data_IF_825954897859
#
_entry.id   IF_825954897859
#
_cell.length_a   1.000
_cell.length_b   1.000
_cell.length_c   1.000
_cell.angle_alpha   90.00
_cell.angle_beta   90.00
_cell.angle_gamma   90.00
#
_symmetry.space_group_name_H-M   'P 1'
#
loop_
_entity.id
_entity.type
_entity.pdbx_description
1 polymer ?
#
# COMPACT_ATOMS: atom_id res chain seq x y z
N UNK A 1 76.68 5.85 36.66
CA UNK A 1 76.45 6.32 34.98
C UNK A 1 75.53 4.46 34.48
N UNK A 2 74.43 4.79 34.91
CA UNK A 2 73.74 3.96 35.44
C UNK A 2 72.83 4.10 34.02
N UNK A 3 72.94 2.81 33.35
CA UNK A 3 72.39 2.53 31.61
C UNK A 3 71.12 1.91 32.20
N UNK A 4 69.56 2.12 31.76
CA UNK A 4 68.53 1.56 32.10
C UNK A 4 68.31 0.73 30.94
N UNK A 5 68.48 -0.74 30.53
CA UNK A 5 67.91 -1.26 30.01
C UNK A 5 65.87 -1.29 29.58
N UNK A 6 66.30 -0.28 28.54
CA UNK A 6 64.62 -0.66 27.99
C UNK A 6 64.06 -2.42 27.82
N UNK A 7 63.37 -2.70 28.41
CA UNK A 7 62.61 -3.68 28.94
C UNK A 7 62.36 -4.17 27.13
N UNK A 8 62.56 -5.33 26.54
CA UNK A 8 62.35 -6.06 25.23
C UNK A 8 60.91 -6.21 25.18
N UNK A 9 60.40 -6.48 26.16
CA UNK A 9 58.34 -6.71 26.24
C UNK A 9 57.88 -5.39 25.56
N UNK A 10 58.31 -4.25 25.81
CA UNK A 10 57.44 -3.08 25.65
C UNK A 10 58.02 -2.75 24.20
N UNK A 11 58.79 -2.90 24.04
CA UNK A 11 59.07 -3.31 22.17
C UNK A 11 58.00 -3.87 21.22
N UNK A 12 58.15 -5.57 21.75
CA UNK A 12 56.75 -6.14 21.39
C UNK A 12 55.78 -5.90 21.14
N UNK A 13 55.28 -4.85 22.50
CA UNK A 13 54.09 -4.55 22.49
C UNK A 13 53.42 -2.97 21.63
N UNK A 14 54.45 -2.53 21.62
CA UNK A 14 54.32 -1.42 20.32
C UNK A 14 54.13 -2.11 18.90
N UNK A 15 54.96 -3.11 18.44
CA UNK A 15 55.02 -3.54 17.10
C UNK A 15 53.71 -4.20 16.53
N UNK A 16 52.66 -4.73 17.42
CA UNK A 16 52.09 -5.99 17.77
C UNK A 16 50.80 -5.00 17.61
N UNK A 17 50.54 -3.42 17.98
CA UNK A 17 49.27 -2.27 18.18
C UNK A 17 49.31 -1.75 17.13
N UNK A 18 50.54 -1.44 16.46
CA UNK A 18 50.64 -0.80 15.18
C UNK A 18 50.60 -1.61 13.70
N UNK A 19 50.32 -3.21 14.02
CA UNK A 19 49.58 -4.01 12.94
C UNK A 19 48.66 -4.57 13.01
N UNK A 20 47.28 -4.13 14.33
CA UNK A 20 46.49 -3.98 14.75
C UNK A 20 45.74 -2.55 13.62
N UNK A 21 46.11 -1.87 13.91
CA UNK A 21 45.18 -0.27 13.61
C UNK A 21 45.67 -0.16 12.07
N UNK A 22 46.32 -1.27 10.97
CA UNK A 22 46.28 -1.11 9.67
C UNK A 22 45.27 -1.81 9.05
N UNK A 23 44.87 -2.90 9.82
CA UNK A 23 43.31 -3.86 9.51
C UNK A 23 42.37 -3.26 10.38
N UNK A 24 42.45 -2.42 10.36
CA UNK A 24 41.33 -1.44 10.78
C UNK A 24 40.36 -0.37 10.04
N UNK A 25 41.52 -0.15 9.13
CA UNK A 25 41.47 1.29 8.30
C UNK A 25 41.34 0.41 7.00
N UNK A 26 40.81 -0.68 6.67
CA UNK A 26 40.76 -1.32 5.29
C UNK A 26 38.99 -1.96 5.63
N UNK A 27 38.56 -1.79 6.31
CA UNK A 27 37.16 -2.08 6.67
C UNK A 27 35.89 -1.29 6.26
N UNK A 28 36.69 -0.07 5.96
CA UNK A 28 35.57 1.05 5.46
C UNK A 28 35.41 0.67 3.84
N UNK A 29 35.55 -0.43 3.23
CA UNK A 29 35.13 -0.85 1.92
C UNK A 29 33.47 -0.47 2.06
N UNK A 30 33.37 0.03 0.83
CA UNK A 30 31.57 -0.18 0.52
C UNK A 30 31.47 -1.58 0.79
N UNK A 31 30.44 -2.01 1.53
CA UNK A 31 29.34 -3.07 1.09
C UNK A 31 29.04 -3.40 -0.18
N UNK A 32 29.73 -3.32 -1.24
CA UNK A 32 28.92 -3.71 -2.71
C UNK A 32 28.35 -4.78 -2.42
N UNK A 33 26.72 -4.54 -2.18
CA UNK A 33 25.97 -5.78 -2.55
C UNK A 33 26.90 -6.44 -3.92
N UNK A 34 26.99 -7.79 -4.00
CA UNK A 34 27.67 -8.17 -5.55
C UNK A 34 26.66 -8.18 -6.37
N UNK A 35 27.19 -6.98 -7.27
CA UNK A 35 26.46 -6.48 -8.53
C UNK A 35 25.88 -7.78 -9.46
N UNK A 36 26.87 -8.29 -9.78
CA UNK A 36 26.50 -9.86 -10.40
C UNK A 36 27.19 -10.85 -9.83
N UNK A 37 26.92 -12.31 -10.92
CA UNK A 37 26.83 -13.17 -10.11
C UNK A 37 28.18 -14.10 -10.87
N UNK A 38 28.65 -15.30 -11.06
CA UNK A 38 29.82 -16.12 -11.05
C UNK A 38 29.64 -15.63 -13.15
N UNK A 39 28.71 -15.29 -13.94
CA UNK A 39 28.57 -15.44 -15.24
C UNK A 39 28.53 -14.13 -15.55
N UNK A 40 28.65 -12.86 -14.46
CA UNK A 40 28.71 -11.15 -14.90
C UNK A 40 27.06 -10.70 -15.13
N UNK A 41 26.12 -11.47 -14.88
CA UNK A 41 24.93 -10.90 -14.97
C UNK A 41 24.65 -10.33 -13.64
N UNK A 42 24.11 -9.43 -13.83
CA UNK A 42 23.50 -8.45 -12.71
C UNK A 42 22.44 -9.38 -11.84
N UNK A 43 22.86 -9.05 -10.29
CA UNK A 43 21.58 -9.57 -9.65
C UNK A 43 21.13 -8.23 -9.31
N UNK A 44 19.76 -9.01 -9.08
CA UNK A 44 18.15 -7.87 -8.98
C UNK A 44 18.05 -8.88 -7.44
N UNK A 45 17.42 -8.48 -6.38
CA UNK A 45 17.19 -9.09 -5.09
C UNK A 45 15.64 -8.56 -4.87
N UNK A 46 14.80 -9.24 -4.79
CA UNK A 46 13.24 -9.14 -4.92
C UNK A 46 12.69 -9.43 -3.53
N UNK A 47 12.42 -8.69 -2.88
CA UNK A 47 11.55 -8.90 -1.20
C UNK A 47 10.19 -9.36 -1.51
N UNK A 48 9.66 -9.80 -0.39
CA UNK A 48 8.76 -10.31 -0.67
C UNK A 48 8.32 -11.80 -1.23
N UNK A 49 9.82 -12.68 -1.41
CA UNK A 49 9.28 -13.49 -1.93
C UNK A 49 8.23 -14.65 -0.97
N UNK A 50 7.94 -15.35 -1.57
CA UNK A 50 7.16 -16.34 -0.91
C UNK A 50 7.42 -17.69 -0.19
N UNK A 51 7.98 -17.69 0.96
CA UNK A 51 8.65 -18.51 1.84
C UNK A 51 7.85 -20.00 1.85
N UNK A 52 6.14 -20.52 1.58
CA UNK A 52 5.92 -21.35 1.83
C UNK A 52 5.27 -22.07 -0.09
N UNK A 53 5.78 -22.96 -0.05
CA UNK A 53 4.83 -23.66 -1.45
C UNK A 53 3.27 -23.60 -1.57
N UNK A 54 3.09 -23.34 -2.57
CA UNK A 54 1.43 -23.12 -2.89
C UNK A 54 1.67 -22.24 -4.53
N UNK A 55 0.99 -21.64 -4.81
CA UNK A 55 0.42 -21.13 -6.38
C UNK A 55 1.03 -19.87 -5.95
N UNK A 56 1.50 -19.10 -4.81
CA UNK A 56 2.05 -17.63 -5.41
C UNK A 56 2.92 -18.06 -5.26
N UNK A 57 3.88 -18.96 -4.51
CA UNK A 57 5.46 -19.17 -5.02
C UNK A 57 5.37 -19.75 -6.76
N UNK A 58 4.81 -20.53 -6.96
CA UNK A 58 5.05 -21.34 -8.32
C UNK A 58 4.80 -20.20 -9.33
N UNK A 59 3.72 -18.97 -9.03
CA UNK A 59 3.89 -17.61 -10.27
C UNK A 59 4.91 -17.20 -9.89
N UNK A 60 5.59 -16.69 -8.63
CA UNK A 60 6.87 -16.06 -8.77
C UNK A 60 7.80 -16.74 -9.29
N UNK A 61 8.39 -17.68 -9.16
CA UNK A 61 9.28 -18.75 -10.00
C UNK A 61 9.28 -18.80 -11.02
N UNK A 62 7.63 -18.58 -11.89
CA UNK A 62 7.40 -18.97 -13.46
C UNK A 62 7.76 -17.48 -14.40
N UNK A 63 7.46 -16.63 -13.26
CA UNK A 63 7.82 -14.92 -13.77
C UNK A 63 9.25 -14.89 -13.43
N UNK A 64 9.83 -15.33 -12.41
CA UNK A 64 11.29 -15.55 -12.69
C UNK A 64 12.36 -15.97 -13.82
N UNK A 65 11.59 -17.16 -14.06
CA UNK A 65 11.98 -18.12 -15.18
C UNK A 65 11.94 -17.16 -16.59
N UNK A 66 10.72 -16.75 -16.73
CA UNK A 66 10.54 -16.17 -18.19
C UNK A 66 11.28 -14.33 -18.36
N UNK A 67 11.19 -13.97 -16.91
CA UNK A 67 12.35 -12.93 -17.65
C UNK A 67 13.44 -13.36 -17.54
N UNK A 68 14.29 -13.84 -16.86
CA UNK A 68 15.31 -14.28 -17.24
C UNK A 68 15.59 -15.12 -18.14
N UNK A 69 14.73 -15.84 -19.05
CA UNK A 69 15.08 -16.29 -20.27
C UNK A 69 14.89 -14.57 -21.21
N UNK A 70 14.29 -13.58 -20.99
CA UNK A 70 13.99 -12.93 -21.61
C UNK A 70 14.82 -11.68 -21.83
N UNK A 71 15.77 -11.59 -20.42
CA UNK A 71 16.59 -10.70 -20.31
C UNK A 71 17.46 -11.33 -19.46
N UNK A 72 18.83 -12.01 -20.34
CA UNK A 72 19.55 -12.93 -19.82
C UNK A 72 21.18 -12.25 -19.51
N UNK A 73 21.01 -10.97 -19.53
CA UNK A 73 22.25 -9.84 -18.84
C UNK A 73 21.81 -9.41 -17.31
N UNK A 74 20.58 -10.34 -16.69
CA UNK A 74 19.88 -9.60 -15.12
C UNK A 74 19.54 -11.49 -14.63
N UNK A 75 19.89 -11.68 -13.24
CA UNK A 75 19.29 -12.65 -12.65
C UNK A 75 18.76 -12.25 -11.24
N UNK A 76 17.56 -12.87 -11.01
CA UNK A 76 16.63 -12.60 -9.82
C UNK A 76 16.98 -13.36 -8.95
N UNK A 77 17.15 -12.44 -7.80
CA UNK A 77 17.46 -13.00 -6.48
C UNK A 77 16.31 -13.22 -5.44
N UNK A 78 16.15 -14.50 -5.19
CA UNK A 78 14.58 -14.12 -4.10
C UNK A 78 14.86 -14.32 -2.72
N UNK A 79 14.28 -12.89 -2.03
CA UNK A 79 14.63 -12.28 -0.57
C UNK A 79 13.06 -12.40 -0.15
N UNK A 80 13.03 -13.33 1.37
CA UNK A 80 11.79 -13.30 1.92
C UNK A 80 11.62 -12.14 2.79
N UNK A 81 12.57 -11.38 2.65
CA UNK A 81 12.83 -9.80 3.55
C UNK A 81 11.51 -9.19 2.81
N UNK A 82 10.33 -8.42 4.17
CA UNK A 82 9.29 -8.12 4.00
C UNK A 82 9.11 -6.28 4.39
N UNK A 83 8.90 -5.69 3.94
CA UNK A 83 8.93 -4.40 5.24
C UNK A 83 8.26 -4.59 5.89
N UNK A 84 8.99 -3.54 6.89
CA UNK A 84 8.42 -3.38 8.43
C UNK A 84 8.70 -2.13 8.74
N UNK A 85 7.74 -0.94 9.08
CA UNK A 85 8.25 0.54 9.55
C UNK A 85 9.29 0.40 10.71
N UNK A 86 9.01 -0.26 12.10
CA UNK A 86 9.83 -0.72 13.27
C UNK A 86 11.29 -1.11 12.94
N UNK A 87 11.64 -1.75 11.93
CA UNK A 87 13.29 -2.57 11.64
C UNK A 87 13.70 -1.68 9.90
N UNK A 88 12.46 -1.21 9.30
CA UNK A 88 13.13 -0.70 8.07
C UNK A 88 14.96 0.27 7.55
N UNK A 89 14.60 1.72 8.73
CA UNK A 89 15.55 2.37 8.86
C UNK A 89 17.17 1.92 9.16
N UNK A 90 16.59 0.96 10.32
CA UNK A 90 17.93 0.32 10.40
C UNK A 90 18.84 -0.27 9.52
N UNK A 91 17.83 -1.24 9.06
CA UNK A 91 18.10 -1.99 8.09
C UNK A 91 18.58 -1.49 6.88
N UNK A 92 17.70 -0.56 6.38
CA UNK A 92 18.30 -0.33 5.07
C UNK A 92 19.71 0.78 5.42
N UNK A 93 19.88 1.43 6.20
CA UNK A 93 21.04 1.93 6.88
C UNK A 93 22.19 1.10 6.79
N UNK A 94 22.02 0.07 7.33
CA UNK A 94 22.97 -1.42 6.84
C UNK A 94 23.35 -1.95 5.85
N UNK A 95 22.62 -2.08 4.77
CA UNK A 95 22.36 -2.39 3.55
C UNK A 95 21.65 -3.53 3.06
N UNK A 96 20.62 -3.70 4.36
CA UNK A 96 20.44 -5.03 4.76
C UNK A 96 18.85 -4.98 4.23
N UNK A 97 18.34 -4.41 3.01
CA UNK A 97 17.03 -4.52 2.39
C UNK A 97 17.43 -5.07 1.06
N UNK A 98 16.70 -5.44 0.05
CA UNK A 98 16.97 -6.43 -0.97
C UNK A 98 16.90 -5.11 -2.17
N UNK A 99 17.11 -5.04 -3.02
CA UNK A 99 17.35 -4.11 -4.34
C UNK A 99 15.80 -3.80 -4.69
N UNK A 100 14.56 -4.08 -4.89
CA UNK A 100 12.93 -4.65 -4.94
C UNK A 100 13.06 -4.68 -3.71
N UNK A 101 11.49 -3.55 -3.23
CA UNK A 101 11.09 -3.64 -2.11
C UNK A 101 9.61 -2.85 -2.04
N UNK A 102 8.85 -3.90 -1.23
CA UNK A 102 6.87 -2.90 -1.50
C UNK A 102 6.36 -2.42 -0.20
N UNK A 103 5.91 -1.21 -0.06
CA UNK A 103 5.82 -0.36 0.86
C UNK A 103 4.87 0.19 0.41
N UNK A 104 3.96 0.76 1.35
CA UNK A 104 2.70 1.37 0.93
C UNK A 104 2.78 3.18 0.58
N UNK A 105 1.51 3.71 0.05
CA UNK A 105 2.12 5.24 -0.37
C UNK A 105 2.03 6.53 1.23
N UNK A 106 1.75 5.67 2.35
CA UNK A 106 1.81 5.97 3.36
C UNK A 106 3.59 6.60 4.16
N UNK A 107 4.31 5.42 3.24
CA UNK A 107 5.28 5.31 3.66
C UNK A 107 6.89 5.97 2.75
N UNK A 108 6.42 6.45 1.48
CA UNK A 108 7.00 6.59 0.47
C UNK A 108 7.47 8.56 0.80
N UNK A 109 6.86 8.97 1.37
CA UNK A 109 7.34 10.23 1.73
C UNK A 109 8.74 10.35 2.58
N UNK A 110 8.62 9.45 3.72
CA UNK A 110 9.62 9.65 4.63
C UNK A 110 11.08 8.78 4.04
N UNK A 111 10.90 7.73 3.26
CA UNK A 111 11.35 6.95 2.86
C UNK A 111 12.33 7.78 1.78
N UNK A 112 11.89 8.24 0.78
CA UNK A 112 12.74 9.39 -0.28
C UNK A 112 13.36 10.92 0.39
N UNK A 113 12.49 10.89 2.31
CA UNK A 113 12.98 12.07 2.63
C UNK A 113 14.62 11.31 3.85
N UNK A 114 14.70 10.14 3.69
CA UNK A 114 15.95 9.49 4.58
C UNK A 114 16.73 9.30 3.97
N UNK A 115 16.41 9.44 2.46
CA UNK A 115 17.21 9.10 0.99
C UNK A 115 17.53 7.23 0.81
N UNK A 116 16.60 6.44 1.38
CA UNK A 116 16.70 5.03 0.96
C UNK A 116 16.07 4.82 -0.39
N UNK A 117 15.32 5.45 -1.47
CA UNK A 117 15.15 5.17 -2.01
C UNK A 117 15.67 5.50 -3.53
N UNK A 118 16.02 5.00 -4.69
CA UNK A 118 16.97 5.81 -5.73
C UNK A 118 15.71 6.65 -7.22
N UNK A 119 16.46 7.04 -7.85
CA UNK A 119 15.55 7.98 -8.75
C UNK A 119 15.43 7.00 -10.13
N UNK A 120 14.26 7.11 -10.39
CA UNK A 120 13.63 6.20 -10.93
C UNK A 120 13.31 6.71 -12.48
N UNK A 121 13.73 8.02 -12.45
CA UNK A 121 13.00 8.92 -13.22
C UNK A 121 13.53 8.83 -14.70
N UNK A 122 14.74 8.70 -14.48
CA UNK A 122 15.70 8.56 -16.61
C UNK A 122 15.10 7.20 -16.65
N UNK A 123 15.28 5.79 -16.05
CA UNK A 123 14.66 4.88 -16.33
C UNK A 123 13.27 4.70 -16.79
N UNK A 124 12.24 5.22 -16.01
CA UNK A 124 10.91 5.30 -16.09
C UNK A 124 10.40 5.78 -17.72
N UNK A 125 11.82 6.79 -18.43
CA UNK A 125 11.46 7.67 -19.15
C UNK A 125 12.08 6.87 -20.38
N UNK A 126 13.02 6.29 -20.27
CA UNK A 126 13.44 4.82 -20.65
C UNK A 126 13.34 3.86 -22.22
N UNK A 127 12.04 3.16 -20.35
CA UNK A 127 11.59 2.24 -20.73
C UNK A 127 10.20 2.42 -21.26
N UNK A 128 9.72 4.04 -21.10
CA UNK A 128 8.77 4.13 -21.95
C UNK A 128 7.24 3.84 -21.02
N UNK A 129 7.62 4.45 -19.97
CA UNK A 129 6.10 4.26 -18.96
C UNK A 129 5.82 5.42 -17.60
N UNK A 130 7.08 6.16 -18.00
CA UNK A 130 6.79 7.37 -17.06
C UNK A 130 5.57 8.02 -17.72
N UNK A 131 4.99 8.78 -19.23
CA UNK A 131 4.02 9.09 -19.79
C UNK A 131 3.00 8.51 -19.75
N UNK A 132 2.87 7.26 -19.46
CA UNK A 132 1.89 6.41 -19.17
C UNK A 132 1.29 6.02 -17.86
N UNK A 133 2.22 7.17 -16.43
CA UNK A 133 1.30 6.36 -15.55
C UNK A 133 0.29 7.53 -15.03
N UNK A 134 -0.56 7.71 -14.18
CA UNK A 134 -1.33 8.55 -13.70
C UNK A 134 -0.45 9.54 -13.17
N UNK A 135 -0.83 11.05 -13.33
CA UNK A 135 -0.24 12.00 -13.05
C UNK A 135 -0.36 11.77 -11.34
N UNK A 136 -1.67 11.95 -10.85
CA UNK A 136 -2.19 11.93 -9.28
C UNK A 136 -1.69 10.93 -8.56
N UNK A 137 -1.36 9.82 -8.68
CA UNK A 137 -0.42 8.51 -8.22
C UNK A 137 0.96 9.01 -8.34
N UNK A 138 1.54 9.81 -9.45
CA UNK A 138 2.66 9.48 -9.80
C UNK A 138 3.59 10.65 -8.80
N UNK A 139 2.47 11.78 -8.55
CA UNK A 139 2.59 12.95 -7.56
C UNK A 139 2.84 12.19 -6.02
N UNK A 140 2.42 11.21 -5.69
CA UNK A 140 2.59 10.54 -4.50
C UNK A 140 3.91 10.02 -4.27
N UNK A 141 4.36 9.32 -5.63
CA UNK A 141 5.53 8.64 -5.58
C UNK A 141 7.11 9.84 -5.84
N UNK A 142 6.74 11.58 -5.88
CA UNK A 142 7.62 12.08 -6.41
C UNK A 142 8.18 13.18 -5.44
N UNK A 143 9.31 13.32 -5.87
CA UNK A 143 9.90 14.85 -5.19
C UNK A 143 10.94 15.76 -5.96
N UNK A 144 10.41 16.56 -5.99
CA UNK A 144 11.36 17.83 -6.42
C UNK A 144 11.36 17.49 -7.88
N UNK A 145 9.96 17.16 -8.63
CA UNK A 145 10.41 16.44 -9.94
C UNK A 145 10.89 15.50 -10.51
N UNK A 146 11.18 14.62 -9.44
CA UNK A 146 11.72 12.89 -9.86
C UNK A 146 11.09 11.96 -9.00
N UNK A 147 10.94 10.61 -9.62
CA UNK A 147 10.20 9.55 -9.29
C UNK A 147 11.44 8.35 -8.68
N UNK A 148 10.57 8.24 -7.05
CA UNK A 148 11.60 7.17 -6.55
C UNK A 148 10.84 6.26 -5.87
N UNK A 149 9.19 5.97 -7.05
CA UNK A 149 8.85 4.70 -6.33
C UNK A 149 7.80 3.99 -7.76
N UNK A 150 7.66 2.68 -8.03
CA UNK A 150 6.56 2.45 -9.10
C UNK A 150 5.68 2.02 -8.08
N UNK A 151 4.47 3.07 -8.65
CA UNK A 151 3.07 2.63 -8.11
C UNK A 151 2.32 1.55 -8.89
N UNK A 152 1.73 0.23 -8.21
CA UNK A 152 1.50 -0.70 -8.58
C UNK A 152 0.05 -0.96 -8.72
N UNK A 153 -0.53 -0.64 -7.61
CA UNK A 153 -1.99 -0.45 -6.73
C UNK A 153 -2.34 0.63 -5.91
N UNK A 154 -3.26 0.98 -6.71
CA UNK A 154 -3.73 2.99 -5.77
C UNK A 154 -5.40 2.66 -5.61
N UNK A 155 -6.56 2.90 -4.72
CA UNK A 155 -7.36 2.93 -4.43
C UNK A 155 -7.90 4.48 -3.71
N UNK A 156 -9.29 4.27 -3.56
CA UNK A 156 -9.93 5.14 -2.87
C UNK A 156 -10.86 4.52 -2.18
N UNK A 157 -10.97 5.14 -0.86
CA UNK A 157 -12.15 4.24 0.49
C UNK A 157 -13.43 5.10 -0.11
N UNK A 158 -14.36 4.32 0.02
CA UNK A 158 -15.73 4.24 0.01
C UNK A 158 -16.64 3.52 1.33
N UNK A 159 -17.83 3.67 1.11
CA UNK A 159 -18.80 3.22 1.98
C UNK A 159 -19.53 1.68 1.86
N UNK A 160 -18.80 1.10 2.07
CA UNK A 160 -19.45 -0.26 1.92
C UNK A 160 -20.70 -0.51 2.65
N UNK A 161 -21.66 -0.99 2.75
CA UNK A 161 -22.84 -1.52 2.93
C UNK A 161 -22.90 -2.76 2.73
N UNK A 162 -23.68 -3.53 3.92
CA UNK A 162 -24.50 -4.77 3.67
C UNK A 162 -26.33 -4.88 3.46
N UNK A 163 -26.43 -4.77 2.11
CA UNK A 163 -27.62 -4.70 1.13
C UNK A 163 -28.75 -5.20 2.21
N UNK A 164 -28.74 -6.54 2.36
CA UNK A 164 -30.14 -6.93 3.55
C UNK A 164 -30.49 -6.11 4.97
N UNK A 165 -29.45 -5.60 5.26
CA UNK A 165 -29.91 -4.60 6.28
C UNK A 165 -30.06 -3.21 6.05
N UNK A 166 -29.50 -3.13 5.29
CA UNK A 166 -30.37 -1.59 4.41
C UNK A 166 -31.60 -1.62 4.17
N UNK A 167 -32.03 -3.12 3.28
CA UNK A 167 -33.72 -3.28 3.31
C UNK A 167 -34.52 -3.71 4.75
N UNK A 168 -33.98 -4.61 5.30
CA UNK A 168 -34.68 -4.47 6.70
C UNK A 168 -34.62 -2.81 7.20
N UNK A 169 -33.75 -2.20 7.07
CA UNK A 169 -33.82 -0.57 8.06
C UNK A 169 -34.76 0.52 6.78
N UNK A 170 -35.51 0.11 5.42
CA UNK A 170 -36.12 0.23 4.92
C UNK A 170 -35.50 1.65 4.24
N UNK A 171 -33.91 1.29 3.56
CA UNK A 171 -33.00 2.10 3.49
C UNK A 171 -32.93 1.80 1.70
N UNK A 172 -34.00 1.41 0.80
CA UNK A 172 -33.61 1.13 -0.24
C UNK A 172 -34.82 2.22 -1.11
N UNK A 173 -34.46 2.60 -2.26
CA UNK A 173 -35.10 3.31 -3.09
C UNK A 173 -36.26 2.30 -3.79
N UNK A 174 -37.72 2.84 -4.38
CA UNK A 174 -38.39 2.55 -4.91
C UNK A 174 -38.20 1.48 -6.35
N UNK A 175 -37.03 1.70 -6.77
CA UNK A 175 -36.11 1.11 -7.93
C UNK A 175 -35.12 -0.13 -6.93
N UNK A 176 -35.18 -0.74 -6.19
CA UNK A 176 -34.32 -1.53 -5.58
C UNK A 176 -32.77 -1.16 -4.99
N UNK A 177 -32.71 0.23 -5.39
CA UNK A 177 -31.03 0.68 -5.07
C UNK A 177 -31.10 1.34 -3.53
N UNK A 178 -29.87 1.34 -3.39
CA UNK A 178 -29.61 1.62 -1.57
C UNK A 178 -29.43 3.24 -1.60
N UNK A 179 -30.19 3.82 -0.84
CA UNK A 179 -30.41 5.62 -0.76
C UNK A 179 -28.96 5.36 -0.37
N UNK A 180 -28.51 6.54 -0.63
CA UNK A 180 -27.41 7.17 -0.22
C UNK A 180 -27.03 8.47 0.67
N UNK A 181 -26.42 8.09 1.99
CA UNK A 181 -26.71 9.19 2.92
C UNK A 181 -25.51 10.05 2.55
N UNK A 182 -26.16 11.43 2.10
CA UNK A 182 -25.37 12.84 1.27
C UNK A 182 -24.51 13.51 2.37
N UNK A 183 -24.20 13.58 3.57
CA UNK A 183 -23.31 13.79 4.58
C UNK A 183 -23.74 12.74 5.93
N UNK A 184 -22.35 13.13 6.81
CA UNK A 184 -22.08 12.36 7.86
C UNK A 184 -23.13 11.99 8.74
N UNK A 185 -24.14 13.36 8.88
CA UNK A 185 -25.25 13.18 9.88
C UNK A 185 -26.25 11.87 9.40
N UNK A 186 -26.77 12.43 8.01
CA UNK A 186 -27.91 11.36 7.33
C UNK A 186 -26.70 9.91 7.38
N UNK A 187 -25.72 10.02 7.60
CA UNK A 187 -25.21 8.44 7.78
C UNK A 187 -25.53 7.86 9.26
N UNK A 188 -25.51 8.65 10.19
CA UNK A 188 -25.99 8.45 11.66
C UNK A 188 -26.72 8.56 11.69
N UNK A 189 -28.42 8.82 11.17
CA UNK A 189 -29.74 8.54 11.28
C UNK A 189 -29.62 7.26 10.54
N UNK A 190 -29.19 6.86 9.48
CA UNK A 190 -28.85 5.46 8.89
C UNK A 190 -28.67 4.71 9.54
N UNK A 191 -27.59 4.91 10.20
CA UNK A 191 -26.78 3.99 11.41
C UNK A 191 -28.08 3.46 12.72
N UNK A 192 -28.37 4.85 12.93
CA UNK A 192 -29.89 5.05 14.05
C UNK A 192 -31.12 3.92 13.39
N UNK A 193 -31.37 4.00 12.05
CA UNK A 193 -32.62 3.47 11.81
C UNK A 193 -31.67 1.99 11.47
N UNK A 194 -30.97 1.67 11.03
CA UNK A 194 -30.13 -0.16 11.20
C UNK A 194 -30.30 -0.58 12.34
N UNK A 195 -29.83 0.28 13.26
CA UNK A 195 -29.63 -0.45 15.11
C UNK A 195 -30.78 -0.71 15.27
N UNK A 196 -32.23 -0.07 15.16
CA UNK A 196 -33.48 0.03 15.73
C UNK A 196 -34.19 -1.38 14.94
N UNK A 197 -34.00 -1.35 13.72
CA UNK A 197 -34.88 -2.43 12.85
C UNK A 197 -33.96 -3.78 13.04
N UNK A 198 -32.49 -3.68 12.94
CA UNK A 198 -31.73 -5.12 13.19
C UNK A 198 -31.60 -5.71 14.54
N UNK A 199 -31.05 -4.57 15.50
CA UNK A 199 -30.17 -4.52 16.58
C UNK A 199 -29.02 -4.78 16.43
N UNK A 200 -28.45 -5.04 15.30
CA UNK A 200 -26.72 -4.75 14.90
C UNK A 200 -25.96 -3.32 14.79
N UNK A 201 -24.71 -3.15 14.76
CA UNK A 201 -24.30 -1.92 14.95
C UNK A 201 -24.70 -1.77 13.37
N UNK A 202 -24.96 0.19 13.78
CA UNK A 202 -25.15 0.52 12.28
C UNK A 202 -23.94 1.11 10.89
N UNK A 203 -22.83 1.21 12.16
CA UNK A 203 -21.82 1.79 11.53
C UNK A 203 -20.57 0.98 12.41
N UNK A 204 -19.34 0.77 11.60
CA UNK A 204 -18.10 -0.01 11.92
C UNK A 204 -17.32 0.79 11.62
N UNK A 205 -16.80 1.45 13.21
CA UNK A 205 -15.42 2.49 13.03
C UNK A 205 -14.24 1.20 14.22
N UNK A 206 -13.12 1.24 13.54
CA UNK A 206 -11.86 0.28 14.29
C UNK A 206 -11.33 1.41 15.19
N UNK A 207 -10.81 1.19 15.92
CA UNK A 207 -10.17 2.64 17.21
C UNK A 207 -8.50 1.43 17.32
N UNK A 208 -7.94 0.25 17.32
CA UNK A 208 -7.15 -0.22 17.16
C UNK A 208 -5.74 -0.35 16.24
N UNK A 209 -4.90 -0.11 16.66
CA UNK A 209 -3.47 -0.07 15.89
C UNK A 209 -3.74 1.34 15.06
N UNK A 210 -3.08 1.32 13.89
CA UNK A 210 -3.01 2.40 13.27
C UNK A 210 -4.23 2.74 12.25
N UNK A 211 -5.26 1.63 12.09
CA UNK A 211 -6.22 1.74 11.19
C UNK A 211 -7.08 2.93 11.79
N UNK A 212 -7.24 2.96 12.85
CA UNK A 212 -8.49 3.84 13.06
C UNK A 212 -8.11 5.15 12.70
N UNK A 213 -6.95 5.63 12.71
CA UNK A 213 -6.31 7.15 12.52
C UNK A 213 -6.39 7.05 10.52
N UNK A 214 -5.91 6.43 10.29
CA UNK A 214 -6.13 5.82 8.48
C UNK A 214 -7.29 6.46 8.16
N UNK A 215 -8.22 5.31 8.59
CA UNK A 215 -9.97 5.79 8.31
C UNK A 215 -10.49 7.44 8.55
N UNK A 216 -9.72 7.87 9.83
CA UNK A 216 -10.25 8.88 10.36
C UNK A 216 -9.64 10.29 9.58
N UNK A 217 -8.68 10.49 8.93
CA UNK A 217 -8.40 10.80 8.21
C UNK A 217 -9.65 11.26 6.98
N UNK A 218 -9.98 10.30 6.73
CA UNK A 218 -11.36 10.97 5.20
C UNK A 218 -12.14 12.03 6.42
N UNK A 219 -12.45 11.14 7.38
CA UNK A 219 -13.58 12.11 8.09
C UNK A 219 -13.34 13.74 8.90
N UNK A 220 -11.77 13.47 8.88
CA UNK A 220 -11.62 15.13 9.40
C UNK A 220 -11.35 15.68 8.55
N UNK A 221 -10.44 15.12 7.28
CA UNK A 221 -10.20 16.22 5.75
C UNK A 221 -11.77 16.74 5.28
N UNK A 222 -12.81 15.92 5.61
CA UNK A 222 -14.14 16.27 5.09
C UNK A 222 -15.24 18.08 6.00
N UNK A 223 -14.24 17.66 6.89
CA UNK A 223 -14.53 18.73 8.30
C UNK A 223 -13.90 20.15 7.79
N UNK A 224 -12.71 19.74 7.02
CA UNK A 224 -11.54 20.66 6.40
C UNK A 224 -10.36 21.03 7.70
N UNK A 225 -10.16 19.71 8.30
CA UNK A 225 -8.72 19.24 9.19
C UNK A 225 -7.86 19.31 7.98
N UNK A 226 -6.83 19.73 8.45
CA UNK A 226 -5.08 20.13 7.78
C UNK A 226 -4.23 19.83 8.95
N UNK A 227 -4.01 17.80 8.33
CA UNK A 227 -2.83 17.38 9.34
C UNK A 227 -1.62 17.88 10.12
N UNK A 228 -1.01 18.83 8.65
CA UNK A 228 0.47 19.42 8.36
C UNK A 228 -0.26 19.94 7.61
N UNK A 229 1.19 21.55 7.79
CA UNK A 229 1.81 22.75 6.52
C UNK A 229 2.81 22.75 6.27
N UNK A 230 3.19 22.73 4.90
CA UNK A 230 4.41 23.67 4.94
C UNK A 230 5.04 25.12 5.55
N UNK A 231 5.94 25.81 6.23
CA UNK A 231 6.03 26.24 6.70
C UNK A 231 7.64 26.74 5.96
N UNK A 232 7.95 27.18 5.35
CA UNK A 232 8.78 27.21 4.68
C UNK A 232 9.70 25.87 4.33
N UNK A 233 10.51 25.37 4.58
CA UNK A 233 11.24 24.19 4.57
C UNK A 233 11.47 22.80 5.50
N UNK A 234 10.15 23.61 6.36
CA UNK A 234 9.45 22.35 7.40
C UNK A 234 7.93 22.64 7.10
N UNK A 235 7.67 21.24 7.47
CA UNK A 235 6.44 20.96 8.19
C UNK A 235 6.01 20.54 9.39
N UNK A 236 4.83 21.64 9.63
CA UNK A 236 4.42 21.93 10.98
C UNK A 236 2.99 21.36 11.02
N UNK A 237 2.76 20.32 12.45
CA UNK A 237 1.86 20.19 12.57
C UNK A 237 0.09 20.72 12.84
N UNK A 238 -0.68 20.41 12.72
CA UNK A 238 -1.64 21.58 12.02
C UNK A 238 -2.98 21.21 12.73
N UNK A 239 -3.09 19.96 13.17
CA UNK A 239 -4.06 18.81 13.11
C UNK A 239 -5.18 19.25 14.48
N UNK A 240 -4.44 20.04 15.49
CA UNK A 240 -5.12 20.83 17.03
C UNK A 240 -5.50 21.97 16.17
N UNK A 241 -7.06 21.33 15.87
CA UNK A 241 -7.81 22.64 15.47
C UNK A 241 -9.29 22.41 15.53
N UNK A 242 -9.84 23.37 15.32
CA UNK A 242 -11.61 23.06 15.83
C UNK A 242 -12.81 22.11 14.98
N UNK A 243 -11.63 22.00 13.91
CA UNK A 243 -12.34 21.16 12.70
C UNK A 243 -11.65 19.48 13.40
N UNK A 244 -10.57 19.53 13.41
CA UNK A 244 -10.28 18.15 13.79
C UNK A 244 -11.21 17.95 15.46
N UNK A 245 -11.31 18.80 16.31
CA UNK A 245 -12.15 18.36 17.11
C UNK A 245 -13.76 18.60 17.06
N UNK A 246 -14.31 18.99 15.74
CA UNK A 246 -15.69 18.38 15.29
C UNK A 246 -15.69 17.19 15.01
N UNK A 247 -15.12 16.57 14.09
CA UNK A 247 -14.72 15.65 13.38
C UNK A 247 -14.23 14.09 14.53
N UNK A 248 -13.67 14.87 15.60
CA UNK A 248 -13.42 13.82 16.76
C UNK A 248 -14.78 13.66 17.57
N UNK A 249 -15.64 14.64 17.85
CA UNK A 249 -17.00 14.79 18.32
C UNK A 249 -18.10 14.02 17.70
N UNK A 250 -18.01 13.91 16.61
CA UNK A 250 -19.08 13.49 15.71
C UNK A 250 -18.52 11.85 15.68
N UNK A 251 -17.48 11.27 15.84
CA UNK A 251 -17.44 9.76 15.32
C UNK A 251 -17.85 9.47 17.29
N UNK A 252 -17.22 10.08 18.54
CA UNK A 252 -17.55 10.43 19.65
C UNK A 252 -19.36 9.73 19.94
N UNK A 253 -19.68 10.82 19.26
CA UNK A 253 -21.57 11.00 19.37
C UNK A 253 -21.88 9.55 18.51
N UNK A 254 -21.50 9.12 17.77
CA UNK A 254 -21.82 7.68 17.16
C UNK A 254 -21.84 6.59 18.24
N UNK A 255 -20.77 6.72 18.84
CA UNK A 255 -20.71 5.54 19.64
C UNK A 255 -21.51 6.39 21.27
N UNK A 256 -21.60 7.21 22.11
CA UNK A 256 -21.89 7.39 22.82
C UNK A 256 -23.33 8.43 22.44
N UNK A 257 -23.80 8.63 21.72
CA UNK A 257 -25.10 9.39 21.74
C UNK A 257 -25.91 8.76 21.05
N UNK A 258 -25.47 7.99 19.50
CA UNK A 258 -25.97 7.11 18.88
C UNK A 258 -26.44 5.72 19.00
N UNK A 259 -24.98 5.63 19.96
CA UNK A 259 -24.92 3.58 20.05
C UNK A 259 -25.07 2.92 19.16
N UNK A 260 -24.84 3.81 17.75
CA UNK A 260 -24.73 2.83 16.51
C UNK A 260 -23.48 1.71 16.23
N UNK A 261 -22.27 2.31 16.96
CA UNK A 261 -21.02 1.34 17.15
C UNK A 261 -21.09 0.15 17.52
N UNK A 262 -20.43 -0.81 17.33
CA UNK A 262 -20.05 -2.39 18.03
C UNK A 262 -19.85 -2.11 19.58
N UNK A 263 -20.16 -2.49 20.15
CA UNK A 263 -19.56 -2.30 21.82
C UNK A 263 -18.48 -2.03 21.97
N UNK A 264 -17.46 -3.06 21.31
CA UNK A 264 -15.88 -3.18 21.80
C UNK A 264 -15.66 -2.25 20.16
N UNK A 265 -15.26 -1.00 20.40
CA UNK A 265 -14.52 -0.49 19.14
C UNK A 265 -12.89 -0.35 18.87
N UNK A 266 -12.52 -1.52 19.80
CA UNK A 266 -11.23 -1.43 19.98
C UNK A 266 -10.70 -2.70 19.34
N UNK A 267 -11.11 -2.70 17.86
CA UNK A 267 -10.51 -3.31 16.90
C UNK A 267 -9.88 -2.96 15.84
N UNK A 268 -9.07 -3.93 14.65
CA UNK A 268 -8.61 -3.27 14.34
C UNK A 268 -8.63 -3.61 12.64
N UNK A 269 -7.64 -3.95 11.17
CA UNK A 269 -8.10 -3.71 10.08
C UNK A 269 -8.80 -5.07 10.30
N UNK A 270 -8.43 -5.97 10.44
CA UNK A 270 -9.19 -7.58 10.26
C UNK A 270 -10.19 -8.10 10.89
N UNK A 271 -10.55 -7.52 12.21
CA UNK A 271 -11.61 -7.25 12.95
C UNK A 271 -12.88 -6.53 12.44
N UNK A 272 -12.81 -5.50 11.63
CA UNK A 272 -13.80 -4.68 10.90
C UNK A 272 -14.09 -5.24 9.87
N UNK A 273 -13.45 -6.46 9.16
CA UNK A 273 -14.01 -6.97 7.96
C UNK A 273 -14.82 -8.27 8.44
N UNK A 274 -14.42 -8.92 9.57
CA UNK A 274 -14.67 -9.75 10.50
C UNK A 274 -16.65 -9.53 10.81
N UNK A 275 -16.58 -7.83 12.19
CA UNK A 275 -17.27 -7.51 12.20
C UNK A 275 -18.64 -7.58 11.04
N UNK A 276 -18.59 -7.04 10.08
CA UNK A 276 -18.80 -6.54 8.62
C UNK A 276 -19.67 -8.10 7.71
N UNK A 277 -18.74 -9.14 8.09
CA UNK A 277 -19.02 -10.03 7.19
C UNK A 277 -19.94 -11.38 7.94
N UNK A 278 -19.63 -11.24 9.17
CA UNK A 278 -20.84 -11.78 9.76
C UNK A 278 -22.05 -11.24 10.68
N UNK A 279 -22.63 -9.85 9.42
CA UNK A 279 -23.49 -9.38 9.88
C UNK A 279 -23.65 -8.69 10.87
N UNK A 280 -22.76 -8.09 11.98
CA UNK A 280 -23.12 -7.56 13.24
C UNK A 280 -22.58 -6.19 12.55
N UNK A 281 -22.26 -5.45 11.70
CA UNK A 281 -22.41 -4.44 11.41
C UNK A 281 -22.77 -4.14 10.29
N UNK A 282 -23.18 -2.77 9.82
CA UNK A 282 -24.08 -2.77 7.99
C UNK A 282 -23.67 -1.75 7.58
N UNK A 283 -22.83 -1.25 7.86
CA UNK A 283 -21.76 -0.11 7.14
C UNK A 283 -20.35 0.07 7.83
N UNK A 284 -19.46 0.38 6.48
CA UNK A 284 -18.06 0.96 7.44
C UNK A 284 -17.14 1.25 6.58
N UNK A 285 -16.02 1.91 5.86
CA UNK A 285 -15.16 3.28 5.57
C UNK A 285 -14.31 1.93 4.72
N UNK A 286 -14.23 1.57 3.87
CA UNK A 286 -13.67 0.70 2.94
C UNK A 286 -12.86 0.78 1.68
N UNK A 287 -11.87 0.10 0.82
CA UNK A 287 -11.58 0.10 0.20
C UNK A 287 -12.38 -0.53 -1.07
N UNK A 288 -12.36 -0.82 -2.57
CA UNK A 288 -12.99 -1.64 -3.45
C UNK A 288 -12.46 -3.09 -3.19
N UNK A 289 -11.79 -3.80 -2.82
CA UNK A 289 -10.83 -5.12 -2.60
C UNK A 289 -11.54 -5.61 -1.01
N UNK A 290 -12.21 -5.06 -0.55
CA UNK A 290 -12.76 -5.14 0.69
C UNK A 290 -13.73 -6.71 0.53
N UNK A 291 -14.52 -6.37 -0.95
CA UNK A 291 -15.18 -8.35 -0.98
C UNK A 291 -14.37 -9.34 -0.37
N UNK A 292 -13.15 -9.34 -0.57
CA UNK A 292 -12.50 -10.22 -1.01
C UNK A 292 -11.92 -10.66 0.42
N UNK A 293 -11.55 -9.36 1.16
CA UNK A 293 -11.24 -9.85 3.28
C UNK A 293 -12.24 -10.22 3.66
N UNK A 294 -13.90 -10.12 3.16
CA UNK A 294 -14.83 -10.66 3.87
C UNK A 294 -15.70 -12.13 3.32
N UNK A 295 -14.88 -12.60 2.63
CA UNK A 295 -15.10 -13.82 1.93
C UNK A 295 -14.74 -14.87 2.58
N UNK A 296 -13.98 -14.70 3.72
CA UNK A 296 -13.91 -15.95 4.63
C UNK A 296 -14.57 -16.14 6.00
N UNK A 297 -16.02 -15.33 6.00
CA UNK A 297 -17.01 -15.39 6.82
C UNK A 297 -17.99 -15.35 5.90
N UNK A 298 -18.38 -16.64 4.91
CA UNK A 298 -19.30 -16.64 4.36
C UNK A 298 -20.21 -15.65 3.94
N UNK A 299 -20.33 -14.78 4.12
CA UNK A 299 -21.24 -13.74 3.26
C UNK A 299 -21.35 -13.54 2.11
N UNK A 300 -22.34 -13.62 1.56
CA UNK A 300 -23.07 -13.80 0.15
C UNK A 300 -22.85 -12.22 -0.35
N UNK A 301 -21.68 -12.38 -1.41
CA UNK A 301 -20.90 -11.58 -1.88
C UNK A 301 -22.23 -10.31 -2.33
N UNK A 302 -23.59 -10.62 -2.97
CA UNK A 302 -24.81 -9.71 -3.44
C UNK A 302 -25.91 -8.94 -2.71
N UNK A 303 -24.76 -9.27 -0.91
CA UNK A 303 -25.05 -8.43 -0.13
C UNK A 303 -24.46 -7.58 0.22
N UNK A 304 -23.01 -7.36 -0.45
CA UNK A 304 -21.78 -6.75 -0.83
C UNK A 304 -22.34 -5.06 -1.62
N UNK A 305 -22.50 -3.79 -0.89
CA UNK A 305 -22.68 -2.86 -1.85
C UNK A 305 -21.77 -1.70 -1.35
N UNK A 306 -21.03 -0.96 -2.15
CA UNK A 306 -20.58 0.29 -2.55
C UNK A 306 -20.77 1.19 -2.78
N UNK A 307 -21.03 2.61 -2.09
CA UNK A 307 -21.28 3.66 -2.75
C UNK A 307 -20.21 4.76 -1.82
N UNK A 308 -20.30 6.39 -2.61
CA UNK A 308 -19.09 7.04 -2.34
C UNK A 308 -19.55 7.63 -0.29
N UNK A 309 -18.28 7.79 -0.33
CA UNK A 309 -18.12 8.17 1.02
C UNK A 309 -18.83 9.88 1.66
N UNK A 310 -19.98 9.79 2.91
CA UNK A 310 -20.36 10.99 2.80
C UNK A 310 -20.12 12.08 2.81
N UNK A 311 -20.21 13.39 2.55
CA UNK A 311 -19.90 14.84 2.16
C UNK A 311 -19.84 15.60 3.78
N UNK A 312 -18.82 15.79 4.28
CA UNK A 312 -18.62 16.42 5.13
C UNK A 312 -18.74 18.19 5.29
N UNK A 313 -19.27 18.57 5.92
CA UNK A 313 -19.40 20.60 6.21
C UNK A 313 -18.37 21.04 5.67
N UNK A 314 -17.55 20.59 4.93
CA UNK A 314 -16.63 21.35 4.37
C UNK A 314 -15.81 20.80 3.04
N UNK A 315 -15.49 19.85 2.72
CA UNK A 315 -15.39 19.11 1.82
C UNK A 315 -15.96 17.73 1.68
N UNK A 316 -16.01 17.44 0.12
CA UNK A 316 -16.47 15.73 -0.13
C UNK A 316 -15.71 15.16 -0.33
N UNK A 317 -14.07 15.04 0.39
CA UNK A 317 -13.23 14.36 -0.17
C UNK A 317 -12.92 12.65 0.32
N UNK A 318 -12.19 11.92 0.00
CA UNK A 318 -11.57 10.55 0.63
C UNK A 318 -9.79 10.46 -0.09
N UNK A 319 -9.45 9.23 1.35
CA UNK A 319 -8.19 9.17 1.28
C UNK A 319 -7.93 8.19 0.15
N UNK A 320 -7.09 8.35 -0.55
CA UNK A 320 -6.48 7.71 -1.46
C UNK A 320 -5.34 6.75 -1.05
N UNK A 321 -5.10 5.59 -1.21
CA UNK A 321 -3.87 4.78 -0.77
C UNK A 321 -3.52 3.98 -1.85
N UNK A 322 -2.49 3.17 -1.27
CA UNK A 322 -1.77 2.38 -2.71
C UNK A 322 -0.81 1.38 -2.13
N UNK A 323 -0.38 0.95 -3.31
CA UNK A 323 1.30 -0.03 -2.83
C UNK A 323 2.02 0.33 -3.64
N UNK A 324 3.72 0.26 -3.85
CA UNK A 324 4.59 0.77 -4.38
C UNK A 324 5.59 -0.20 -4.32
N UNK A 325 6.39 -0.01 -5.66
CA UNK A 325 7.77 -1.31 -5.43
C UNK A 325 8.75 0.01 -5.37
N UNK A 326 9.39 0.20 -4.47
CA UNK A 326 10.83 0.91 -4.31
C UNK A 326 12.05 0.21 -4.90
N UNK A 327 12.93 1.04 -5.57
CA UNK A 327 14.31 0.24 -5.46
C UNK A 327 14.64 1.19 -4.79
N UNK A 328 16.23 -0.04 -3.65
CA UNK A 328 17.49 1.08 -3.10
C UNK A 328 18.23 1.47 -3.24
N UNK A 329 18.47 2.88 -2.74
CA UNK A 329 19.34 3.56 -3.41
C UNK A 329 20.47 3.34 -2.98
N UNK A 330 21.21 1.88 -2.47
CA UNK A 330 22.28 1.40 -3.29
C UNK A 330 22.52 0.53 -4.27
N UNK A 331 21.54 0.55 -5.17
CA UNK A 331 21.15 -0.09 -6.26
C UNK A 331 22.31 0.49 -7.38
N UNK A 332 22.88 -0.18 -8.35
CA UNK A 332 23.19 0.48 -9.56
C UNK A 332 22.40 0.49 -10.49
N UNK A 333 23.06 1.51 -11.51
CA UNK A 333 21.83 1.81 -12.59
C UNK A 333 21.73 0.52 -13.36
N UNK A 334 22.53 -0.43 -13.58
CA UNK A 334 22.05 -1.61 -14.31
C UNK A 334 21.15 -2.39 -13.40
N UNK A 335 21.28 -2.67 -11.74
CA UNK A 335 20.12 -2.79 -10.79
C UNK A 335 18.93 -2.38 -10.90
N UNK A 336 18.62 -0.23 -10.75
CA UNK A 336 17.52 0.23 -11.19
C UNK A 336 17.37 -0.52 -12.81
N UNK A 337 17.99 -0.54 -14.21
CA UNK A 337 17.44 -0.93 -15.02
C UNK A 337 16.57 -2.35 -15.09
N UNK A 338 17.25 -3.38 -14.60
CA UNK A 338 16.53 -4.89 -14.37
C UNK A 338 15.42 -4.76 -13.16
N UNK A 339 15.27 -4.00 -12.52
CA UNK A 339 14.48 -3.84 -11.56
C UNK A 339 12.80 -3.36 -12.06
N UNK A 340 13.54 -2.06 -12.83
CA UNK A 340 12.05 -1.86 -13.77
C UNK A 340 11.65 -2.50 -14.44
N UNK A 341 12.11 -3.65 -15.36
CA UNK A 341 12.06 -4.62 -16.10
C UNK A 341 11.33 -5.52 -15.15
N UNK A 342 11.82 -5.55 -14.31
CA UNK A 342 11.17 -6.96 -13.82
C UNK A 342 9.90 -6.08 -12.89
N UNK A 343 9.52 -5.55 -12.69
CA UNK A 343 8.57 -4.79 -12.00
C UNK A 343 7.21 -4.54 -13.33
N UNK A 344 7.99 -4.22 -14.61
CA UNK A 344 7.23 -4.03 -15.99
C UNK A 344 6.48 -5.79 -16.25
N UNK A 345 6.90 -6.75 -15.94
CA UNK A 345 6.60 -8.25 -16.23
C UNK A 345 5.01 -8.19 -15.67
N UNK A 346 5.02 -7.55 -14.24
CA UNK A 346 3.61 -8.10 -13.79
C UNK A 346 2.79 -6.81 -14.09
N UNK A 347 2.98 -5.78 -14.09
CA UNK A 347 2.48 -4.38 -13.77
C UNK A 347 2.61 -3.22 -15.64
N UNK A 348 2.66 -4.03 -16.63
CA UNK A 348 2.44 -2.99 -18.19
C UNK A 348 1.90 -2.43 -18.22
N UNK A 349 1.63 -1.20 -18.81
CA UNK A 349 0.61 -0.47 -19.28
C UNK A 349 0.05 -1.17 -20.85
N UNK A 350 1.21 -2.06 -21.68
CA UNK A 350 0.75 -2.60 -22.74
C UNK A 350 -0.28 -3.78 -23.26
N UNK A 351 -1.19 -3.14 -24.05
CA UNK A 351 -2.12 -4.25 -23.99
C UNK A 351 -1.56 -5.82 -24.95
N UNK A 352 -0.55 -6.10 -24.11
CA UNK A 352 -0.38 -7.89 -25.06
C UNK A 352 -1.26 -8.96 -24.63
N UNK A 353 -1.48 -9.52 -26.03
CA UNK A 353 -2.48 -11.19 -25.64
C UNK A 353 -2.13 -11.27 -24.70
N UNK A 354 -0.92 -11.30 -23.70
CA UNK A 354 -0.42 -12.09 -22.63
C UNK A 354 -1.26 -11.12 -21.31
N UNK A 355 -1.07 -10.25 -21.61
CA UNK A 355 -2.13 -9.45 -20.85
C UNK A 355 -3.53 -9.62 -20.84
N UNK A 356 -4.25 -9.44 -21.66
CA UNK A 356 -5.47 -9.70 -22.18
C UNK A 356 -6.03 -11.44 -21.92
N UNK A 357 -5.35 -12.46 -21.96
CA UNK A 357 -5.54 -13.55 -21.40
C UNK A 357 -5.41 -13.85 -20.08
N UNK A 358 -4.64 -13.01 -19.47
CA UNK A 358 -4.21 -12.94 -18.02
C UNK A 358 -5.69 -12.23 -17.21
N UNK A 359 -5.94 -11.34 -17.76
CA UNK A 359 -6.74 -10.43 -17.56
C UNK A 359 -8.23 -11.21 -17.51
N UNK A 360 -8.45 -12.13 -18.83
CA UNK A 360 -9.46 -12.36 -18.79
C UNK A 360 -10.16 -13.64 -17.82
N UNK A 361 -8.40 -14.69 -17.50
CA UNK A 361 -8.60 -15.52 -16.37
C UNK A 361 -8.71 -14.66 -15.08
N UNK A 362 -7.97 -13.69 -15.06
CA UNK A 362 -8.44 -13.21 -13.24
C UNK A 362 -10.06 -13.07 -13.07
N UNK A 363 -10.48 -12.26 -14.10
CA UNK A 363 -12.29 -11.76 -14.13
C UNK A 363 -12.93 -13.14 -13.92
N UNK A 364 -12.38 -13.96 -14.74
CA UNK A 364 -13.66 -15.51 -14.88
C UNK A 364 -13.01 -15.75 -13.26
N UNK A 365 -11.55 -16.12 -12.68
CA UNK A 365 -11.96 -16.30 -11.32
C UNK A 365 -12.58 -15.92 -10.22
N UNK A 366 -12.89 -14.86 -10.67
CA UNK A 366 -13.04 -13.70 -9.75
C UNK A 366 -14.74 -14.18 -9.79
N UNK A 367 -15.02 -14.23 -10.89
CA UNK A 367 -16.80 -14.39 -11.16
C UNK A 367 -16.75 -16.11 -10.63
N UNK A 368 -16.20 -16.88 -10.60
CA UNK A 368 -16.64 -18.19 -10.29
C UNK A 368 -16.12 -18.68 -8.65
N UNK A 369 -15.95 -17.22 -7.93
CA UNK A 369 -15.29 -17.14 -7.13
C UNK A 369 -16.45 -16.17 -6.28
N UNK A 370 -17.62 -15.91 -6.79
CA UNK A 370 -18.58 -15.08 -6.68
C UNK A 370 -17.56 -13.77 -5.97
N UNK A 371 -16.96 -13.24 -6.61
CA UNK A 371 -16.55 -12.11 -6.54
C UNK A 371 -16.70 -10.72 -6.84
N UNK A 372 -17.31 -9.65 -6.50
CA UNK A 372 -17.24 -8.24 -7.15
C UNK A 372 -16.52 -7.78 -8.10
N UNK A 373 -16.79 -7.62 -9.43
CA UNK A 373 -15.86 -7.87 -10.58
C UNK A 373 -16.15 -6.03 -11.01
N UNK A 374 -17.41 -5.51 -10.78
CA UNK A 374 -17.80 -4.19 -10.99
C UNK A 374 -17.31 -3.02 -10.19
N UNK A 375 -16.43 -3.33 -9.38
CA UNK A 375 -15.67 -2.17 -8.42
C UNK A 375 -14.51 -1.51 -8.92
N UNK A 376 -14.44 -0.62 -9.85
CA UNK A 376 -13.53 -0.38 -10.64
C UNK A 376 -12.15 0.48 -8.96
N UNK A 377 -11.16 -0.29 -9.42
CA UNK A 377 -10.20 0.69 -8.23
C UNK A 377 -9.48 2.04 -9.41
N UNK A 378 -8.56 2.63 -8.62
CA UNK A 378 -8.09 3.55 -8.88
C UNK A 378 -6.90 3.14 -9.98
N UNK A 379 -6.69 3.47 -11.14
CA UNK A 379 -5.46 2.77 -11.98
C UNK A 379 -4.09 3.80 -11.85
N UNK A 380 -3.77 2.80 -11.56
CA UNK A 380 -1.90 3.54 -11.64
C UNK A 380 -1.08 4.25 -13.05
N UNK A 381 -2.44 3.52 -13.97
CA UNK A 381 -1.75 4.17 -15.43
C UNK A 381 -3.01 5.35 -15.62
N UNK A 382 -2.77 6.08 -16.57
CA UNK A 382 -3.48 7.18 -17.04
C UNK A 382 -4.39 6.48 -17.91
N UNK A 383 -6.18 7.57 -18.10
CA UNK A 383 -7.07 6.81 -18.91
C UNK A 383 -7.00 6.45 -20.00
N UNK A 384 -6.02 6.97 -20.80
CA UNK A 384 -5.68 6.77 -22.06
C UNK A 384 -4.73 5.45 -22.12
N UNK A 385 -4.52 4.47 -20.89
CA UNK A 385 -3.88 3.39 -21.49
C UNK A 385 -4.98 2.55 -22.41
N UNK A 386 -4.20 1.69 -23.26
CA UNK A 386 -5.19 0.60 -24.26
C UNK A 386 -5.55 -0.68 -22.90
N UNK A 387 -4.65 -0.94 -22.45
CA UNK A 387 -4.44 -1.70 -21.03
C UNK A 387 -6.08 -1.45 -19.84
N UNK A 388 -6.08 -0.34 -19.75
CA UNK A 388 -7.15 0.50 -19.01
C UNK A 388 -8.60 -0.10 -19.90
N UNK A 389 -8.66 0.82 -20.80
CA UNK A 389 -9.31 1.02 -21.51
C UNK A 389 -10.06 -0.65 -21.75
N UNK A 390 -9.19 -1.86 -22.24
CA UNK A 390 -10.04 -3.26 -22.28
C UNK A 390 -10.24 -3.57 -21.39
N UNK A 391 -9.73 -3.45 -19.97
CA UNK A 391 -9.82 -4.00 -18.47
C UNK A 391 -11.35 -3.31 -18.18
N UNK A 392 -11.83 -2.38 -18.92
CA UNK A 392 -13.16 -1.11 -17.91
C UNK A 392 -14.48 -2.47 -19.05
N UNK A 393 -13.74 -2.22 -20.31
CA UNK A 393 -14.82 -3.11 -21.60
C UNK A 393 -15.04 -4.65 -21.01
N UNK A 394 -13.96 -5.36 -20.62
CA UNK A 394 -14.26 -6.43 -20.34
C UNK A 394 -14.62 -6.84 -18.99
N UNK A 395 -14.79 -6.02 -18.13
CA UNK A 395 -15.64 -5.84 -16.59
C UNK A 395 -17.07 -5.33 -17.16
N UNK A 396 -17.17 -4.53 -17.80
CA UNK A 396 -18.93 -4.05 -18.33
C UNK A 396 -19.07 -5.41 -18.71
N UNK A 397 -18.88 -5.42 -19.94
CA UNK A 397 -19.21 -6.78 -20.69
C UNK A 397 -19.53 -8.22 -19.60
N UNK A 398 -19.16 -8.28 -18.86
CA UNK A 398 -18.73 -9.99 -17.96
C UNK A 398 -19.82 -9.64 -16.23
N UNK A 399 -20.08 -7.52 -16.32
CA UNK A 399 -21.00 -7.39 -15.12
C UNK A 399 -22.33 -7.78 -15.40
N UNK A 400 -22.96 -7.62 -17.26
CA UNK A 400 -24.12 -7.74 -17.88
C UNK A 400 -24.74 -9.51 -18.10
#
# INVERSE_FOLDING_TARGET
MEFKMINAKRLLALLTLSALTVSVLGACGKNSINDTDENGRTIISVGSWPSKDGAKKQNMEDRRQRFETENTDFVIQPDNWSFDLKSFYAKAAGGQIPIVYSTNFTEVSQIISAGYSADLTNELKKQGLYDKMNKEVLDVVSKDGRVYAFPYAAYVLGLAYNVNLFEKAGLMNEDGTPKQPKDWNELAEFAVKIKKATGVAGFIFPTASNVGGWIFTSVAWSYGTEFMKKDGDKWKATFDSPEAAEALRFIKDLKWKYDVLPSNTFIDYTEQFKTFGTGQGAMLIAAGDMPGDVRSYDMNPDSIGMMMIPRGPKEHVTLMGGSVHEVSNKASDNQIEGAIKWIKTAYSPDLTEQFKENREKDINTRLENNELITVKSMSTWNSESEAIKFDHELRDKLAN
#
